data_IF_509626517901
#
_entry.id   IF_509626517901
#
_cell.length_a   1.000
_cell.length_b   1.000
_cell.length_c   1.000
_cell.angle_alpha   90.00
_cell.angle_beta   90.00
_cell.angle_gamma   90.00
#
_symmetry.space_group_name_H-M   'P 1'
#
loop_
_entity.id
_entity.type
_entity.pdbx_description
1 polymer ?
#
# COMPACT_ATOMS: atom_id res chain seq x y z
N UNK A 1 -4.69 2.41 16.43
CA UNK A 1 -4.55 1.02 15.51
C UNK A 1 -4.56 2.09 14.09
N UNK A 2 -3.45 1.27 13.59
CA UNK A 2 -2.57 1.92 11.82
C UNK A 2 -3.80 1.79 11.21
N UNK A 3 -5.05 0.64 11.33
CA UNK A 3 -5.56 0.49 10.10
C UNK A 3 -6.66 1.96 9.84
N UNK A 4 -6.97 2.35 10.88
CA UNK A 4 -8.18 3.73 10.94
C UNK A 4 -7.37 4.83 10.40
N UNK A 5 -6.18 5.08 10.77
CA UNK A 5 -4.58 5.80 10.60
C UNK A 5 -4.61 6.62 9.08
N UNK A 6 -4.33 5.25 8.41
CA UNK A 6 -4.17 4.86 6.84
C UNK A 6 -5.47 5.53 6.43
N UNK A 7 -6.67 5.09 6.66
CA UNK A 7 -7.57 4.91 5.79
C UNK A 7 -8.15 6.61 5.80
N UNK A 8 -7.23 7.50 7.00
CA UNK A 8 -7.67 8.95 7.37
C UNK A 8 -6.59 9.71 5.97
N UNK A 9 -5.91 9.00 5.36
CA UNK A 9 -5.02 9.88 4.90
C UNK A 9 -3.57 9.66 5.35
N UNK A 10 -3.13 9.52 6.37
CA UNK A 10 -2.02 9.78 7.23
C UNK A 10 -1.13 8.74 6.47
N UNK A 11 0.23 9.29 5.37
CA UNK A 11 0.87 8.94 4.43
C UNK A 11 1.89 7.65 5.77
N UNK A 12 2.42 7.98 6.48
CA UNK A 12 3.41 7.31 7.31
C UNK A 12 2.33 6.09 7.98
N UNK A 13 1.33 6.05 8.20
CA UNK A 13 0.26 4.79 8.57
C UNK A 13 0.48 4.21 7.61
N UNK A 14 -0.07 4.71 6.28
CA UNK A 14 -0.16 3.57 5.40
C UNK A 14 1.18 3.25 4.52
N UNK A 15 1.80 3.36 5.04
CA UNK A 15 3.40 2.81 4.62
C UNK A 15 3.27 1.70 5.69
N UNK A 16 3.32 2.30 6.85
CA UNK A 16 3.18 0.52 8.02
C UNK A 16 2.36 -0.52 7.57
N UNK A 17 1.43 -0.02 7.15
CA UNK A 17 0.10 -0.87 7.05
C UNK A 17 0.72 -1.28 5.75
N UNK A 18 0.89 -0.93 4.56
CA UNK A 18 1.36 -1.56 3.60
C UNK A 18 2.42 -2.54 3.95
N UNK A 19 3.29 -2.31 4.80
CA UNK A 19 4.28 -3.63 4.88
C UNK A 19 3.69 -4.49 6.07
N UNK A 20 2.98 -4.24 6.85
CA UNK A 20 2.20 -5.09 7.39
C UNK A 20 1.11 -6.32 6.60
N UNK A 21 0.93 -5.79 5.78
CA UNK A 21 0.24 -6.53 4.55
C UNK A 21 1.29 -7.37 3.50
N UNK A 22 2.09 -6.93 3.87
CA UNK A 22 3.77 -8.07 2.86
C UNK A 22 4.40 -8.84 3.81
N UNK A 23 4.45 -8.36 5.04
CA UNK A 23 4.99 -9.44 5.77
C UNK A 23 3.70 -10.79 6.39
N UNK A 24 2.39 -9.90 6.45
CA UNK A 24 1.54 -10.63 7.16
C UNK A 24 1.20 -10.40 9.01
N UNK A 25 2.00 -9.44 9.17
CA UNK A 25 1.85 -9.06 10.72
C UNK A 25 0.76 -8.39 10.97
N UNK A 26 -0.07 -9.03 11.97
CA UNK A 26 -1.01 -8.51 12.53
C UNK A 26 -2.25 -8.24 11.48
N UNK A 27 -2.09 -8.75 10.51
CA UNK A 27 -3.31 -8.59 9.06
C UNK A 27 -2.89 -9.80 8.77
N UNK A 28 -3.77 -10.66 7.78
CA UNK A 28 -3.63 -11.92 6.70
C UNK A 28 -2.51 -10.83 5.60
N UNK A 29 -1.88 -11.97 5.34
CA UNK A 29 -0.71 -11.74 4.13
C UNK A 29 -1.19 -11.34 2.93
N UNK A 30 -1.10 -10.00 1.97
CA UNK A 30 -1.77 -9.78 0.93
C UNK A 30 -1.16 -9.00 -0.30
N UNK A 31 -0.43 -9.32 -0.93
CA UNK A 31 0.72 -8.48 -1.34
C UNK A 31 0.24 -7.87 -2.27
N UNK A 32 -0.83 -7.88 -3.21
CA UNK A 32 -1.83 -6.66 -3.44
C UNK A 32 -2.11 -5.66 -2.30
N UNK A 33 -2.97 -5.71 -1.25
CA UNK A 33 -3.23 -4.67 -0.55
C UNK A 33 -1.81 -4.20 0.21
N UNK A 34 -1.07 -5.20 -0.03
CA UNK A 34 0.59 -4.16 0.40
C UNK A 34 0.74 -3.33 -0.64
N UNK A 35 0.99 -3.53 -2.10
CA UNK A 35 1.21 -2.69 -2.88
C UNK A 35 0.35 -1.70 -3.36
N UNK A 36 -0.68 -2.04 -2.81
CA UNK A 36 -2.10 -0.32 -3.11
C UNK A 36 -1.64 0.33 -2.14
N UNK A 37 -1.31 0.09 -0.69
CA UNK A 37 -1.05 1.00 0.78
C UNK A 37 0.45 1.68 0.52
N UNK A 38 1.16 0.85 -0.27
CA UNK A 38 2.55 1.73 -0.49
C UNK A 38 2.12 2.58 -1.84
N UNK A 39 1.73 2.21 -2.46
CA UNK A 39 1.35 3.23 -3.84
C UNK A 39 0.38 4.45 -3.09
N UNK A 40 -0.58 4.62 -2.59
CA UNK A 40 -1.01 5.38 -1.79
C UNK A 40 -0.12 6.27 -1.16
N UNK A 41 0.96 5.73 -0.15
CA UNK A 41 1.56 6.56 0.66
C UNK A 41 2.70 7.48 0.03
N UNK A 42 2.91 6.58 -1.58
CA UNK A 42 3.97 7.77 -2.32
C UNK A 42 3.19 8.80 -2.57
N UNK A 43 1.64 8.19 -2.76
CA UNK A 43 1.12 9.90 -3.65
C UNK A 43 0.92 10.62 -2.63
N UNK A 44 0.96 10.20 -1.48
CA UNK A 44 0.82 11.22 -0.14
C UNK A 44 1.49 11.84 0.40
N UNK A 45 3.01 11.45 -0.35
CA UNK A 45 4.37 12.59 0.27
C UNK A 45 4.78 11.57 1.03
N UNK A 46 4.73 10.65 1.39
CA UNK A 46 5.67 9.31 1.40
C UNK A 46 6.77 8.58 0.90
N UNK A 47 8.19 9.09 0.99
CA UNK A 47 9.33 8.66 0.27
C UNK A 47 9.28 7.46 -0.02
N UNK A 48 9.61 6.82 1.09
CA UNK A 48 9.75 5.23 1.32
C UNK A 48 8.72 4.61 0.91
N UNK A 49 7.34 5.08 0.60
CA UNK A 49 6.61 4.40 0.20
C UNK A 49 6.89 3.77 -1.34
N UNK A 50 7.48 4.56 -2.26
CA UNK A 50 8.21 4.14 -3.48
C UNK A 50 9.02 3.10 -3.53
N UNK A 51 9.96 3.68 -2.20
CA UNK A 51 11.01 2.35 -2.21
C UNK A 51 10.64 0.87 -1.74
N UNK A 52 9.52 1.15 -1.29
CA UNK A 52 9.07 -0.45 -0.65
C UNK A 52 8.16 -0.95 -1.31
N UNK A 53 7.25 0.24 -2.50
CA UNK A 53 6.66 -0.28 -3.43
C UNK A 53 7.55 -1.08 -4.74
N UNK A 54 8.61 -0.36 -4.56
CA UNK A 54 9.13 -1.04 -5.82
C UNK A 54 10.14 -2.27 -5.08
N UNK A 55 10.47 -2.66 -4.54
CA UNK A 55 10.73 -3.91 -4.05
C UNK A 55 9.32 -4.68 -3.74
N UNK A 56 8.27 -4.55 -3.26
CA UNK A 56 7.61 -5.43 -3.53
C UNK A 56 6.96 -6.07 -4.75
N UNK A 57 7.00 -4.73 -5.64
CA UNK A 57 6.37 -5.28 -7.12
C UNK A 57 7.66 -5.95 -7.95
N UNK A 58 8.55 -6.14 -7.11
CA UNK A 58 9.31 -7.36 -7.79
C UNK A 58 9.10 -8.60 -8.17
N UNK A 59 7.72 -9.10 -6.70
CA UNK A 59 8.03 -10.14 -5.77
C UNK A 59 6.14 -10.34 -6.99
N UNK A 60 5.84 -9.43 -7.55
CA UNK A 60 4.93 -9.15 -8.14
C UNK A 60 4.60 -10.07 -9.50
N UNK A 61 3.10 -10.65 -10.27
CA UNK A 61 2.91 -10.69 -11.32
C UNK A 61 1.72 -9.41 -12.14
N UNK A 62 1.80 -9.34 -13.72
CA UNK A 62 1.38 -7.80 -13.97
C UNK A 62 -0.11 -7.77 -13.34
N UNK A 63 -0.54 -8.92 -13.47
CA UNK A 63 -2.03 -8.77 -12.77
C UNK A 63 -2.34 -8.42 -11.55
N UNK A 64 -1.49 -8.53 -10.78
CA UNK A 64 -1.44 -8.41 -9.66
C UNK A 64 -0.83 -6.76 -9.56
N UNK A 65 -0.28 -6.25 -10.15
CA UNK A 65 0.70 -5.12 -10.02
C UNK A 65 -0.76 -3.79 -10.70
N UNK A 66 -1.39 -4.75 -11.64
CA UNK A 66 -2.40 -3.92 -12.55
C UNK A 66 -3.89 -3.63 -11.34
N UNK A 67 -3.84 -4.53 -10.32
CA UNK A 67 -5.34 -4.80 -9.46
C UNK A 67 -4.88 -3.46 -8.29
N UNK A 68 -3.69 -3.76 -7.76
CA UNK A 68 -2.82 -3.32 -6.96
C UNK A 68 -3.24 -1.32 -7.10
N UNK A 69 -3.00 -1.09 -8.48
CA UNK A 69 -2.77 -0.18 -8.99
C UNK A 69 -4.01 0.71 -9.10
N UNK A 70 -5.31 -0.41 -9.88
CA UNK A 70 -6.30 0.04 -9.41
C UNK A 70 -6.92 0.53 -8.33
N UNK A 71 -6.82 -0.29 -7.52
CA UNK A 71 -7.65 -0.19 -5.80
C UNK A 71 -6.75 1.08 -5.37
N UNK A 72 -5.45 1.60 -5.52
CA UNK A 72 -5.11 2.75 -5.46
C UNK A 72 -5.90 4.37 -5.68
N UNK A 73 -5.46 4.01 -7.31
CA UNK A 73 -6.46 5.09 -7.74
C UNK A 73 -7.58 5.42 -6.97
N UNK A 74 -8.76 4.09 -6.96
CA UNK A 74 -9.48 4.06 -6.69
C UNK A 74 -10.62 4.69 -5.32
N UNK A 75 -9.08 4.59 -4.50
CA UNK A 75 -9.31 4.84 -2.85
C UNK A 75 -8.61 6.40 -3.36
N UNK A 76 -7.55 7.11 -3.89
CA UNK A 76 -7.40 7.93 -3.93
C UNK A 76 -8.59 9.10 -4.22
N UNK A 77 -9.47 8.67 -5.44
CA UNK A 77 -9.91 9.20 -6.15
C UNK A 77 -11.78 9.68 -5.43
N UNK A 78 -11.88 8.65 -4.21
CA UNK A 78 -12.45 8.71 -2.83
C UNK A 78 -12.31 9.87 -1.97
N UNK A 79 -11.72 10.49 -2.17
CA UNK A 79 -10.99 10.97 -0.89
C UNK A 79 -11.61 12.92 -0.74
#
# INVERSE_FOLDING_TARGET
MIVPLAEKGQAAAQLVLGMMYFKGTGVEKNIVEADKWLLISEKLGQEAGKKNRIFVERQMNNDQKAKAHRLAEGWLKKR
#
